data_IF_366561342009
#
_entry.id   IF_366561342009
#
_cell.length_a   1.000
_cell.length_b   1.000
_cell.length_c   1.000
_cell.angle_alpha   90.00
_cell.angle_beta   90.00
_cell.angle_gamma   90.00
#
_symmetry.space_group_name_H-M   'P 1'
#
loop_
_entity.id
_entity.type
_entity.pdbx_description
1 polymer ?
#
# COMPACT_ATOMS: atom_id res chain seq x y z
N UNK A 1 -6.55 6.45 7.65
CA UNK A 1 -6.47 7.60 7.16
C UNK A 1 -7.07 7.90 5.89
N UNK A 2 -7.96 8.96 5.98
CA UNK A 2 -8.68 9.00 4.75
C UNK A 2 -8.12 9.41 3.87
N UNK A 3 -8.28 9.02 2.54
CA UNK A 3 -7.15 9.47 1.33
C UNK A 3 -7.50 11.02 1.22
N UNK A 4 -8.12 11.05 0.81
CA UNK A 4 -8.22 13.10 1.38
C UNK A 4 -7.32 13.89 2.09
N UNK A 5 -7.46 13.44 3.37
CA UNK A 5 -6.47 14.01 4.38
C UNK A 5 -4.85 13.75 4.39
N UNK A 6 -4.58 12.97 3.51
CA UNK A 6 -3.22 12.49 3.28
C UNK A 6 -1.98 13.84 2.45
N UNK A 7 -2.52 14.65 2.18
CA UNK A 7 -1.71 15.22 1.14
C UNK A 7 -1.78 16.53 2.21
N UNK A 8 -3.03 16.99 2.97
CA UNK A 8 -2.43 17.80 4.19
C UNK A 8 -1.84 17.62 5.46
N UNK A 9 -1.47 16.25 5.54
CA UNK A 9 -0.42 15.37 6.26
C UNK A 9 0.84 15.62 5.91
N UNK A 10 1.22 14.60 5.02
CA UNK A 10 2.66 15.48 4.34
C UNK A 10 2.67 16.92 4.30
N UNK A 11 1.93 17.87 4.07
CA UNK A 11 2.65 18.49 4.03
C UNK A 11 3.10 19.40 5.50
N UNK A 12 2.73 18.77 6.32
CA UNK A 12 2.50 19.50 7.84
C UNK A 12 4.11 18.62 7.99
N UNK A 13 4.13 17.32 7.41
CA UNK A 13 5.32 16.69 7.64
C UNK A 13 6.25 17.45 7.31
N UNK A 14 6.53 17.55 6.06
CA UNK A 14 7.47 18.22 5.39
C UNK A 14 8.15 19.72 5.91
N UNK A 15 7.08 20.72 6.45
CA UNK A 15 7.74 21.33 7.11
C UNK A 15 8.39 21.15 8.41
N UNK A 16 8.46 20.19 9.27
CA UNK A 16 8.87 19.76 10.40
C UNK A 16 10.72 19.28 10.01
N UNK A 17 11.51 20.19 10.44
CA UNK A 17 12.90 19.84 9.85
C UNK A 17 13.43 19.25 10.08
N UNK A 18 13.26 17.89 11.31
CA UNK A 18 13.75 17.28 11.60
C UNK A 18 12.99 15.72 11.47
N UNK A 19 12.03 16.05 10.66
CA UNK A 19 11.59 14.55 10.23
C UNK A 19 11.85 14.38 8.60
N UNK A 20 11.82 13.05 7.86
CA UNK A 20 12.18 12.71 6.75
C UNK A 20 10.85 11.93 6.76
N UNK A 21 9.52 11.97 5.47
CA UNK A 21 9.04 10.93 5.35
C UNK A 21 9.77 10.25 4.20
N UNK A 22 10.23 8.61 4.85
CA UNK A 22 10.78 7.86 4.62
C UNK A 22 9.61 7.22 3.41
N UNK A 23 8.56 6.54 3.29
CA UNK A 23 7.77 5.59 3.41
C UNK A 23 5.84 6.02 3.20
N UNK A 24 5.42 5.34 2.86
CA UNK A 24 4.06 5.50 2.81
C UNK A 24 3.08 4.08 2.14
N UNK A 25 2.14 3.11 3.21
CA UNK A 25 1.95 2.23 2.67
C UNK A 25 0.19 2.50 3.53
N UNK A 26 -0.25 1.30 2.67
CA UNK A 26 -2.21 0.48 2.82
C UNK A 26 -2.04 -0.60 3.25
N UNK A 27 -2.59 -1.38 4.05
CA UNK A 27 -2.71 -2.37 4.58
C UNK A 27 -3.74 -3.35 3.69
N UNK A 28 -4.10 -4.18 3.02
CA UNK A 28 -5.05 -5.11 2.46
C UNK A 28 -5.51 -5.91 4.05
N UNK A 29 -7.14 -5.86 3.75
CA UNK A 29 -7.53 -6.59 5.26
C UNK A 29 -8.52 -7.92 4.74
N UNK A 30 -8.68 -7.90 3.66
CA UNK A 30 -9.11 -9.28 3.04
C UNK A 30 -8.47 -9.72 2.21
N UNK A 31 -7.59 -11.41 2.74
CA UNK A 31 -7.08 -12.07 1.59
C UNK A 31 -7.73 -13.68 1.36
N UNK A 32 -8.96 -13.37 1.69
CA UNK A 32 -9.38 -15.37 1.67
C UNK A 32 -8.89 -15.94 0.14
N UNK A 33 -8.44 -16.69 0.03
CA UNK A 33 -7.93 -17.07 -1.60
C UNK A 33 -9.70 -17.63 -2.03
N UNK A 34 -9.89 -17.81 -3.30
CA UNK A 34 -10.74 -17.92 -3.58
C UNK A 34 -12.30 -17.60 -3.28
N UNK A 35 -12.34 -16.13 -3.01
CA UNK A 35 -13.32 -15.25 -2.51
C UNK A 35 -13.56 -14.51 -3.46
N UNK A 36 -14.69 -14.07 -4.63
CA UNK A 36 -14.74 -13.05 -5.34
C UNK A 36 -14.90 -11.68 -4.43
N UNK A 37 -15.56 -11.86 -3.12
CA UNK A 37 -15.63 -10.64 -3.03
C UNK A 37 -14.59 -10.64 -1.90
N UNK A 38 -13.38 -10.81 -1.41
CA UNK A 38 -12.52 -11.05 -0.92
C UNK A 38 -11.60 -10.20 -2.28
N UNK A 39 -11.69 -10.73 -3.28
CA UNK A 39 -10.98 -10.30 -4.76
C UNK A 39 -11.52 -9.05 -4.98
N UNK A 40 -12.56 -8.61 -5.15
CA UNK A 40 -13.10 -7.09 -5.40
C UNK A 40 -12.82 -6.15 -4.51
N UNK A 41 -12.74 -6.28 -2.68
CA UNK A 41 -12.65 -5.37 -1.84
C UNK A 41 -11.32 -5.14 -2.39
N UNK A 42 -10.04 -6.34 -2.29
CA UNK A 42 -8.63 -5.92 -2.65
C UNK A 42 -8.39 -5.06 -3.93
N UNK A 43 -9.16 -5.43 -4.81
CA UNK A 43 -9.33 -4.64 -6.12
C UNK A 43 -9.88 -2.92 -5.27
N UNK A 44 -10.68 -2.31 -4.84
CA UNK A 44 -10.43 -1.31 -4.48
C UNK A 44 -10.09 -0.85 -3.69
N UNK A 45 -9.23 -1.37 -2.22
CA UNK A 45 -8.00 -0.98 -1.50
C UNK A 45 -6.91 -0.74 -2.57
N UNK A 46 -6.84 -1.44 -3.16
CA UNK A 46 -5.33 -1.18 -4.35
C UNK A 46 -5.58 0.11 -5.63
N UNK A 47 -6.99 -0.05 -5.93
CA UNK A 47 -7.30 1.42 -6.52
C UNK A 47 -7.46 2.82 -5.85
N UNK A 48 -7.94 2.49 -4.71
CA UNK A 48 -7.98 3.88 -3.79
C UNK A 48 -6.43 4.18 -3.27
N UNK A 49 -6.08 3.18 -3.15
CA UNK A 49 -3.99 3.20 -2.73
C UNK A 49 -3.17 3.87 -3.74
N UNK A 50 -3.64 3.73 -5.11
CA UNK A 50 -2.77 3.79 -6.54
C UNK A 50 -3.10 5.12 -6.95
N UNK A 51 -4.67 5.72 -7.09
CA UNK A 51 -4.90 6.82 -7.38
C UNK A 51 -4.90 7.95 -6.18
N UNK A 52 -4.15 7.57 -4.75
CA UNK A 52 -3.90 8.37 -4.16
C UNK A 52 -2.01 8.90 -4.62
N UNK A 53 -1.24 7.66 -4.65
CA UNK A 53 -0.07 7.82 -5.06
C UNK A 53 0.29 8.63 -6.20
N UNK A 54 -0.85 8.52 -7.23
CA UNK A 54 -0.87 9.51 -8.45
C UNK A 54 -0.96 10.66 -7.97
N UNK A 55 -1.73 11.31 -7.41
CA UNK A 55 -1.86 12.35 -6.66
C UNK A 55 -1.04 12.97 -6.04
N UNK A 56 0.23 12.29 -5.33
CA UNK A 56 1.23 12.53 -4.30
C UNK A 56 2.26 12.42 -5.41
N UNK A 57 2.39 11.83 -6.65
CA UNK A 57 3.41 12.11 -7.48
C UNK A 57 3.27 13.25 -8.51
N UNK A 58 2.00 13.26 -8.70
CA UNK A 58 1.72 14.98 -9.32
C UNK A 58 2.05 16.47 -8.98
N UNK A 59 1.97 15.61 -7.33
CA UNK A 59 2.62 17.01 -6.09
C UNK A 59 3.96 17.05 -6.04
N UNK A 60 4.70 16.35 -6.47
CA UNK A 60 5.76 15.58 -6.46
C UNK A 60 6.26 14.88 -5.02
N UNK A 61 5.23 14.75 -4.17
CA UNK A 61 5.24 14.46 -2.77
C UNK A 61 5.71 13.13 -2.67
N UNK A 62 5.60 12.23 -3.34
CA UNK A 62 5.81 10.61 -3.44
C UNK A 62 7.03 10.47 -2.47
N UNK A 63 6.71 9.74 -1.36
CA UNK A 63 7.31 9.18 -0.49
C UNK A 63 9.09 8.36 -1.26
N UNK A 64 9.21 7.79 -1.13
CA UNK A 64 10.49 6.62 -1.70
C UNK A 64 10.48 5.67 -1.66
N UNK A 65 9.73 5.04 -0.14
CA UNK A 65 9.44 3.32 -0.32
C UNK A 65 7.66 3.99 -0.16
N UNK A 66 7.42 2.71 -1.16
CA UNK A 66 5.69 2.76 -1.51
C UNK A 66 5.48 1.20 -1.65
N UNK A 67 4.45 0.46 -0.40
CA UNK A 67 4.17 -0.65 -0.13
C UNK A 67 2.83 -0.87 0.25
N UNK A 68 2.31 -1.67 -0.33
CA UNK A 68 0.94 -2.47 0.11
C UNK A 68 0.47 -4.18 0.33
N UNK A 69 1.68 -5.17 -0.52
CA UNK A 69 1.48 -6.05 -0.21
C UNK A 69 2.22 -7.03 0.70
N UNK A 70 1.10 -7.73 1.83
CA UNK A 70 1.59 -8.56 2.71
C UNK A 70 1.48 -9.95 2.42
N UNK A 71 2.22 -10.71 3.10
CA UNK A 71 1.99 -12.43 2.90
C UNK A 71 1.10 -12.80 2.24
N UNK A 72 -0.34 -12.78 2.26
CA UNK A 72 -0.95 -13.57 1.49
C UNK A 72 -1.08 -12.83 0.26
N UNK A 73 -1.51 -11.18 0.09
CA UNK A 73 -1.63 -10.75 -0.96
C UNK A 73 -0.42 -11.16 -1.94
N UNK A 74 0.90 -10.93 -1.68
CA UNK A 74 2.22 -11.59 -2.38
C UNK A 74 1.29 -12.69 -2.83
N UNK A 75 0.79 -13.67 -2.72
CA UNK A 75 0.61 -15.34 -3.38
C UNK A 75 -0.61 -14.72 -4.09
N UNK A 76 -1.50 -14.23 -4.02
CA UNK A 76 -2.87 -14.15 -4.06
C UNK A 76 -2.97 -13.05 -5.68
N UNK A 77 -2.26 -11.98 -5.33
CA UNK A 77 -2.40 -10.67 -6.68
C UNK A 77 -0.90 -10.23 -6.67
N UNK A 78 -0.04 -10.94 -7.62
CA UNK A 78 1.63 -10.59 -7.27
C UNK A 78 1.45 -9.51 -7.73
N UNK A 79 0.86 -9.56 -9.12
CA UNK A 79 1.12 -8.09 -9.58
C UNK A 79 0.50 -6.94 -9.14
N UNK A 80 -0.43 -7.31 -8.79
CA UNK A 80 -1.07 -6.05 -8.36
C UNK A 80 -0.21 -5.42 -6.83
N UNK A 81 0.36 -6.24 -6.59
CA UNK A 81 1.21 -5.67 -5.11
C UNK A 81 2.60 -5.50 -5.46
N UNK A 82 3.30 -5.89 -6.77
CA UNK A 82 4.67 -5.92 -6.85
C UNK A 82 4.86 -4.81 -8.06
N UNK A 83 4.19 -4.04 -8.67
CA UNK A 83 3.90 -3.57 -10.01
C UNK A 83 3.73 -1.89 -9.49
N UNK A 84 4.17 -0.85 -10.31
CA UNK A 84 3.31 0.22 -10.80
C UNK A 84 4.51 1.21 -9.41
N UNK A 85 3.82 1.91 -8.48
CA UNK A 85 4.40 2.54 -7.81
C UNK A 85 5.70 1.74 -6.56
N UNK A 86 5.19 -0.05 -6.38
CA UNK A 86 5.53 -0.39 -5.18
C UNK A 86 6.74 -0.99 -5.37
N UNK A 87 7.55 -0.90 -4.60
CA UNK A 87 8.99 -1.02 -4.38
C UNK A 87 9.51 -1.97 -3.01
N UNK A 88 8.20 -1.99 -2.28
CA UNK A 88 8.81 -2.90 -0.68
C UNK A 88 7.15 -3.97 -0.80
N UNK A 89 7.61 -5.07 -0.04
CA UNK A 89 6.54 -6.14 0.47
C UNK A 89 6.85 -5.85 2.45
N UNK A 90 5.61 -6.25 2.67
CA UNK A 90 5.82 -6.88 4.01
C UNK A 90 5.50 -7.90 4.50
N UNK A 91 6.23 -9.00 4.06
CA UNK A 91 5.68 -10.46 4.27
C UNK A 91 6.57 -10.89 5.82
N UNK A 92 5.49 -11.03 6.74
CA UNK A 92 5.70 -12.13 8.23
C UNK A 92 4.88 -13.63 7.95
N UNK A 93 3.70 -13.83 7.97
CA UNK A 93 3.67 -15.41 8.32
C UNK A 93 4.20 -16.56 6.82
N UNK A 94 4.22 -16.13 5.87
CA UNK A 94 5.03 -16.57 4.39
C UNK A 94 6.61 -16.62 4.75
N UNK A 95 7.34 -15.83 5.98
CA UNK A 95 8.21 -15.77 5.92
C UNK A 95 8.94 -17.32 7.11
N UNK A 96 8.12 -17.20 7.73
CA UNK A 96 8.01 -18.45 8.58
C UNK A 96 6.83 -19.71 7.63
N UNK A 97 7.00 -19.72 6.55
CA UNK A 97 6.48 -21.34 5.66
C UNK A 97 5.05 -21.18 5.97
N UNK A 98 4.41 -20.27 6.43
CA UNK A 98 2.88 -19.85 7.33
C UNK A 98 2.11 -19.35 5.38
N UNK A 99 1.28 -20.16 5.08
CA UNK A 99 0.06 -19.69 4.53
C UNK A 99 -1.00 -19.48 5.49
N UNK A 100 -1.50 -18.12 5.68
CA UNK A 100 -3.13 -17.71 5.67
C UNK A 100 -3.74 -17.96 4.76
N UNK A 101 -4.75 -18.84 5.29
CA UNK A 101 -6.12 -19.31 4.51
C UNK A 101 -6.95 -18.05 4.35
#
# INVERSE_FOLDING_TARGET
>A
MEPGRVLDALKKLQELPNIIVEGIFSHLSTTYRDDPESDRYNAQQVKIFNDLLTDLDKAGWLPRMVHVGNSPALLAFPQSVTSGYYNALRIGTLFFGYEER
#
